data_IF_841929101018
#
_entry.id   IF_841929101018
#
_cell.length_a   1.000
_cell.length_b   1.000
_cell.length_c   1.000
_cell.angle_alpha   90.00
_cell.angle_beta   90.00
_cell.angle_gamma   90.00
#
_symmetry.space_group_name_H-M   'P 1'
#
loop_
_entity.id
_entity.type
_entity.pdbx_description
1 polymer ?
#
# COMPACT_ATOMS: atom_id res chain seq x y z
N UNK A 1 -13.92 -9.53 -8.27
CA UNK A 1 -12.52 -9.18 -7.56
C UNK A 1 -11.35 -10.03 -8.26
N UNK A 2 -10.40 -9.77 -8.74
CA UNK A 2 -9.66 -10.79 -8.81
C UNK A 2 -8.48 -11.47 -7.35
N UNK A 3 -8.68 -12.78 -7.41
CA UNK A 3 -8.50 -13.43 -6.12
C UNK A 3 -7.08 -13.11 -6.00
N UNK A 4 -6.19 -13.28 -7.03
CA UNK A 4 -4.66 -13.39 -6.99
C UNK A 4 -4.14 -11.94 -6.33
N UNK A 5 -4.49 -10.91 -7.05
CA UNK A 5 -4.54 -9.50 -6.63
C UNK A 5 -4.81 -9.38 -4.96
N UNK A 6 -5.75 -9.82 -4.76
CA UNK A 6 -6.46 -9.78 -3.69
C UNK A 6 -5.31 -10.74 -2.24
N UNK A 7 -4.91 -11.52 -2.80
CA UNK A 7 -3.55 -12.15 -1.75
C UNK A 7 -2.45 -11.46 -1.90
N UNK A 8 -1.97 -11.07 -3.60
CA UNK A 8 -0.71 -9.99 -3.13
C UNK A 8 -1.39 -8.96 -2.34
N UNK A 9 -2.20 -8.18 -1.99
CA UNK A 9 -2.53 -7.11 -0.88
C UNK A 9 -1.90 -7.53 0.46
N UNK A 10 -2.53 -8.81 0.98
CA UNK A 10 -1.94 -9.39 2.41
C UNK A 10 -0.62 -9.71 1.98
N UNK A 11 -0.52 -10.23 0.86
CA UNK A 11 1.16 -10.43 1.05
C UNK A 11 2.39 -9.45 1.14
N UNK A 12 1.97 -8.15 0.89
CA UNK A 12 2.46 -7.03 1.05
C UNK A 12 2.61 -5.92 1.91
N UNK A 13 0.96 -6.07 2.92
CA UNK A 13 1.09 -5.52 3.79
C UNK A 13 1.52 -6.51 5.06
N UNK A 14 2.06 -7.88 4.98
CA UNK A 14 3.05 -8.16 5.97
C UNK A 14 4.03 -8.01 5.61
N UNK A 15 4.49 -8.11 4.80
CA UNK A 15 6.20 -7.32 4.28
C UNK A 15 6.71 -5.89 4.59
N UNK A 16 5.56 -4.90 4.72
CA UNK A 16 4.98 -3.98 5.09
C UNK A 16 5.00 -3.82 6.77
N UNK A 17 4.55 -4.86 7.72
CA UNK A 17 4.85 -4.47 8.88
C UNK A 17 6.11 -5.75 9.38
N UNK A 18 6.63 -6.43 8.86
CA UNK A 18 7.98 -7.18 8.88
C UNK A 18 9.10 -5.84 8.98
N UNK A 19 9.15 -5.08 8.02
CA UNK A 19 9.88 -4.02 7.68
C UNK A 19 9.85 -2.85 9.09
N UNK A 20 8.23 -2.80 9.61
CA UNK A 20 8.05 -1.85 10.30
C UNK A 20 8.68 -2.69 11.85
N UNK A 21 9.06 -4.26 11.83
CA UNK A 21 9.72 -4.57 13.00
C UNK A 21 11.16 -4.64 13.09
N UNK A 22 11.66 -3.99 11.60
CA UNK A 22 13.03 -4.11 11.52
C UNK A 22 13.87 -5.69 11.15
N UNK A 23 12.81 -6.43 10.27
CA UNK A 23 13.23 -7.72 9.79
C UNK A 23 13.70 -6.98 8.35
N UNK A 24 14.95 -6.60 8.09
CA UNK A 24 15.80 -6.17 6.86
C UNK A 24 15.32 -7.20 5.89
N UNK A 25 15.43 -8.02 5.90
CA UNK A 25 14.99 -9.18 4.73
C UNK A 25 13.83 -8.76 4.39
N UNK A 26 12.46 -8.48 3.92
CA UNK A 26 11.35 -7.67 4.13
C UNK A 26 11.60 -6.49 3.16
N UNK A 27 12.57 -5.42 3.19
CA UNK A 27 12.54 -4.22 3.18
C UNK A 27 12.43 -3.72 1.74
N UNK A 28 13.01 -4.54 1.18
CA UNK A 28 12.53 -4.57 -0.67
C UNK A 28 11.49 -4.77 -1.20
N UNK A 29 10.91 -5.97 -0.15
CA UNK A 29 8.98 -6.58 -0.93
C UNK A 29 8.24 -5.09 -0.04
N UNK A 30 8.60 -4.50 1.16
CA UNK A 30 8.20 -3.14 1.50
C UNK A 30 7.72 -2.33 0.89
N UNK A 31 9.01 -1.81 -0.16
CA UNK A 31 9.06 -0.55 -0.74
C UNK A 31 8.32 -1.06 -2.35
N UNK A 32 8.56 -2.36 -2.60
CA UNK A 32 7.40 -2.81 -3.58
C UNK A 32 6.04 -2.57 -3.33
N UNK A 33 5.47 -2.92 -2.35
CA UNK A 33 4.08 -3.31 -1.61
C UNK A 33 3.67 -2.13 -1.57
N UNK A 34 4.40 -0.74 -1.20
CA UNK A 34 3.74 0.55 -1.01
C UNK A 34 3.63 1.56 -2.52
N UNK A 35 4.60 0.79 -3.77
CA UNK A 35 4.40 1.13 -5.08
C UNK A 35 2.74 0.45 -5.81
N UNK A 36 2.90 -0.96 -5.18
CA UNK A 36 2.02 -2.15 -5.86
C UNK A 36 0.12 -1.75 -5.02
N UNK A 37 0.51 -0.93 -3.72
CA UNK A 37 -0.88 -0.43 -3.01
C UNK A 37 -1.25 0.58 -3.48
N UNK A 38 -0.26 1.86 -4.38
CA UNK A 38 -1.31 2.71 -5.11
C UNK A 38 -1.18 2.79 -6.42
N UNK A 39 -0.56 1.82 -7.21
CA UNK A 39 -0.77 1.47 -8.63
C UNK A 39 -2.11 0.51 -8.73
N UNK A 40 -2.62 -0.24 -7.49
CA UNK A 40 -3.49 -1.39 -7.82
C UNK A 40 -4.64 -0.23 -7.52
N UNK A 41 -4.64 0.82 -6.62
CA UNK A 41 -5.72 1.40 -6.37
C UNK A 41 -6.22 2.42 -7.89
N UNK A 42 -5.29 2.63 -8.03
CA UNK A 42 -5.57 3.39 -9.44
C UNK A 42 -6.13 2.39 -10.76
N UNK A 43 -5.03 1.04 -10.68
CA UNK A 43 -5.51 0.35 -11.79
C UNK A 43 -7.50 -0.27 -11.65
N UNK A 44 -7.51 -0.59 -10.35
CA UNK A 44 -8.97 -1.01 -10.06
C UNK A 44 -9.96 0.34 -10.65
N UNK A 45 -9.37 1.17 -10.20
CA UNK A 45 -10.57 2.32 -10.68
C UNK A 45 -10.69 2.41 -11.67
N UNK A 46 -9.93 2.48 -13.02
CA UNK A 46 -9.78 2.61 -14.41
C UNK A 46 -10.42 0.49 -14.72
N UNK A 47 -10.16 -0.39 -14.49
CA UNK A 47 -10.33 -1.23 -14.41
C UNK A 47 -11.68 -2.56 -14.74
N UNK A 48 -12.49 -1.73 -13.29
CA UNK A 48 -13.66 -1.95 -13.09
C UNK A 48 -15.00 -1.13 -13.58
N UNK A 49 -14.22 0.22 -14.59
CA UNK A 49 -15.13 0.87 -15.19
C UNK A 49 -16.34 1.64 -14.25
N UNK A 50 -15.19 1.99 -13.21
CA UNK A 50 -16.01 2.80 -12.33
C UNK A 50 -16.88 4.42 -13.39
N UNK A 51 -18.10 4.17 -13.13
CA UNK A 51 -18.60 5.47 -13.92
C UNK A 51 -18.83 6.49 -12.70
N UNK A 52 -18.50 7.60 -13.07
CA UNK A 52 -18.53 8.47 -11.98
C UNK A 52 -20.02 9.27 -12.26
N UNK A 53 -21.14 8.35 -11.86
CA UNK A 53 -22.43 8.89 -11.95
C UNK A 53 -22.66 10.24 -11.03
N UNK A 54 -21.53 9.92 -10.02
CA UNK A 54 -21.69 11.44 -8.83
C UNK A 54 -20.51 11.46 -7.62
N UNK A 55 -19.87 12.55 -8.53
CA UNK A 55 -18.47 12.59 -7.81
C UNK A 55 -18.46 12.91 -5.84
N UNK A 56 -19.75 13.32 -5.77
CA UNK A 56 -19.66 13.18 -4.47
C UNK A 56 -20.11 11.87 -3.80
N UNK A 57 -20.92 10.82 -4.40
CA UNK A 57 -20.90 9.67 -4.13
C UNK A 57 -19.62 8.64 -3.96
N UNK A 58 -18.78 8.84 -5.36
CA UNK A 58 -17.30 8.62 -5.13
C UNK A 58 -16.61 8.78 -4.26
N UNK A 59 -16.72 10.01 -3.92
CA UNK A 59 -15.91 10.68 -2.68
C UNK A 59 -16.02 10.06 -1.39
N UNK A 60 -17.56 10.36 -1.05
CA UNK A 60 -18.60 9.62 0.10
C UNK A 60 -17.70 8.35 0.77
N UNK A 61 -17.97 7.43 -0.34
CA UNK A 61 -17.38 6.14 -0.31
C UNK A 61 -15.93 5.67 -0.04
N UNK A 62 -15.25 6.44 -0.49
CA UNK A 62 -13.68 6.24 -0.09
C UNK A 62 -13.28 6.83 0.83
N UNK A 63 -13.80 7.79 1.40
CA UNK A 63 -13.52 8.71 2.85
C UNK A 63 -14.10 8.34 3.91
N UNK A 64 -15.43 7.30 3.70
CA UNK A 64 -15.81 6.51 4.54
C UNK A 64 -14.94 5.59 4.98
N UNK A 65 -14.45 4.76 4.19
CA UNK A 65 -13.17 4.00 4.31
C UNK A 65 -12.38 3.83 4.46
N UNK A 66 -11.66 5.28 4.78
CA UNK A 66 -10.35 5.64 5.55
C UNK A 66 -10.29 6.35 6.47
N UNK A 67 -11.37 7.18 6.81
CA UNK A 67 -10.90 8.47 7.97
C UNK A 67 -11.66 7.42 9.30
N UNK A 68 -12.59 6.57 9.74
CA UNK A 68 -13.64 6.47 10.44
C UNK A 68 -12.52 5.29 11.29
N UNK A 69 -11.41 4.33 10.46
CA UNK A 69 -10.46 3.97 10.69
C UNK A 69 -9.34 4.57 11.36
N UNK A 70 -8.93 5.65 10.35
CA UNK A 70 -8.02 6.39 10.74
C UNK A 70 -7.73 7.27 12.29
N UNK A 71 -9.05 7.70 11.98
CA UNK A 71 -9.89 8.43 13.56
C UNK A 71 -9.83 7.43 14.93
N UNK A 72 -10.09 6.76 14.34
CA UNK A 72 -10.36 5.33 15.98
C UNK A 72 -8.89 4.90 16.23
N UNK A 73 -7.97 4.66 15.45
CA UNK A 73 -6.50 4.28 15.86
C UNK A 73 -6.00 5.36 16.50
N UNK A 74 -6.19 6.59 15.81
CA UNK A 74 -5.52 8.03 15.98
C UNK A 74 -5.97 8.42 17.46
N UNK A 75 -7.31 8.52 17.80
CA UNK A 75 -7.51 8.34 19.21
C UNK A 75 -7.16 7.48 20.05
N UNK A 76 -7.06 6.36 19.63
CA UNK A 76 -6.99 5.11 20.78
C UNK A 76 -5.12 5.14 21.07
N UNK A 77 -4.34 5.57 19.64
CA UNK A 77 -3.21 5.88 20.60
C UNK A 77 -3.02 7.17 21.41
N UNK A 78 -3.86 8.44 21.45
CA UNK A 78 -3.99 9.20 22.09
C UNK A 78 -4.09 9.10 23.33
N UNK A 79 -5.16 8.08 23.52
CA UNK A 79 -5.68 7.10 24.92
C UNK A 79 -4.43 6.37 25.35
N UNK A 80 -3.88 5.93 24.88
CA UNK A 80 -2.88 4.85 24.88
C UNK A 80 -1.58 5.53 25.80
N UNK A 81 -1.07 6.18 25.21
CA UNK A 81 -0.39 7.65 24.97
C UNK A 81 -0.25 8.45 27.25
N UNK A 82 -1.98 8.83 26.99
CA UNK A 82 -1.93 9.73 28.40
C UNK A 82 -2.18 8.69 29.32
N UNK A 83 -2.75 7.48 29.26
CA UNK A 83 -2.81 6.76 30.59
C UNK A 83 -1.42 6.14 30.66
N UNK A 84 -0.74 5.87 29.99
CA UNK A 84 1.07 4.83 29.96
C UNK A 84 2.01 5.76 30.23
N UNK A 85 2.10 6.59 29.22
CA UNK A 85 2.82 7.52 29.85
C UNK A 85 2.90 8.87 30.29
N UNK A 86 1.73 8.84 30.90
CA UNK A 86 1.21 10.89 31.05
C UNK A 86 1.32 11.82 30.90
N UNK A 87 2.04 11.90 29.47
CA UNK A 87 2.11 13.09 28.87
C UNK A 87 1.03 13.42 27.43
N UNK A 88 0.87 14.12 27.60
CA UNK A 88 0.78 14.64 25.59
C UNK A 88 1.37 15.06 25.02
N UNK A 89 1.84 14.55 24.08
CA UNK A 89 3.16 14.62 23.17
C UNK A 89 1.93 15.30 21.51
N UNK A 90 1.58 15.54 21.54
CA UNK A 90 0.75 16.10 20.33
C UNK A 90 0.92 17.43 20.08
N UNK A 91 1.60 18.11 19.11
CA UNK A 91 1.97 19.39 18.56
C UNK A 91 0.63 19.93 18.10
N UNK A 92 1.35 21.10 17.08
CA UNK A 92 0.92 21.94 16.40
C UNK A 92 0.25 21.27 15.05
N UNK A 93 0.75 20.52 14.79
CA UNK A 93 0.93 19.21 13.82
C UNK A 93 -0.23 18.41 13.83
N UNK A 94 -1.05 17.78 14.76
CA UNK A 94 -1.97 16.94 15.04
C UNK A 94 -3.31 17.20 14.08
N UNK A 95 -3.33 18.63 13.68
CA UNK A 95 -4.76 18.63 12.87
C UNK A 95 -4.30 18.46 11.26
N UNK A 96 -3.17 18.40 11.18
CA UNK A 96 -2.62 17.75 9.68
C UNK A 96 -2.44 15.91 9.56
N UNK A 97 -2.24 15.41 11.26
CA UNK A 97 -2.37 13.95 10.67
C UNK A 97 -4.07 13.85 10.80
N UNK A 98 -5.21 14.15 11.75
CA UNK A 98 -6.15 14.62 11.71
C UNK A 98 -7.08 14.82 10.55
N UNK A 99 -6.61 15.36 9.70
CA UNK A 99 -6.69 15.84 8.37
C UNK A 99 -5.95 15.18 6.89
N UNK A 100 -4.93 14.06 7.64
CA UNK A 100 -4.28 13.60 6.50
C UNK A 100 -3.43 14.55 5.29
N UNK A 101 -3.08 15.49 6.11
CA UNK A 101 -2.52 16.39 5.22
C UNK A 101 -1.07 16.65 6.01
N UNK A 102 -0.02 15.75 6.93
CA UNK A 102 1.22 15.90 7.58
C UNK A 102 2.20 15.54 5.97
N UNK A 103 1.64 14.90 5.02
CA UNK A 103 2.97 14.20 3.92
C UNK A 103 3.07 15.70 2.70
N UNK A 104 2.18 16.50 3.10
CA UNK A 104 2.57 17.62 2.41
C UNK A 104 3.98 18.70 2.77
N UNK A 105 4.03 18.53 3.98
CA UNK A 105 5.12 19.35 4.81
C UNK A 105 6.64 18.55 4.91
N UNK A 106 6.95 19.25 3.91
CA UNK A 106 9.14 18.78 3.83
C UNK A 106 9.64 18.56 5.37
N UNK A 107 9.31 17.93 6.47
CA UNK A 107 9.63 17.48 7.60
C UNK A 107 9.54 16.12 8.10
N UNK A 108 10.71 15.41 8.42
CA UNK A 108 10.74 14.24 8.98
C UNK A 108 9.62 14.17 10.10
N UNK A 109 10.25 15.35 11.13
CA UNK A 109 9.31 14.96 12.44
C UNK A 109 7.85 15.31 12.43
N UNK A 110 7.22 16.01 11.18
CA UNK A 110 6.05 16.17 11.02
C UNK A 110 5.24 14.49 10.21
N UNK A 111 6.05 14.32 8.99
CA UNK A 111 5.36 13.11 8.29
C UNK A 111 5.09 12.16 8.60
N UNK A 112 5.92 11.68 9.50
CA UNK A 112 6.34 10.44 10.72
C UNK A 112 5.98 10.69 11.75
N UNK A 113 5.07 11.36 12.08
CA UNK A 113 4.94 11.52 13.80
C UNK A 113 3.44 10.83 14.08
N UNK A 114 3.25 10.98 15.22
CA UNK A 114 2.44 10.01 15.77
C UNK A 114 2.11 8.24 15.25
N UNK A 115 1.80 7.89 13.84
CA UNK A 115 1.48 6.83 13.00
C UNK A 115 2.61 7.37 11.63
N UNK A 116 3.89 6.64 12.38
CA UNK A 116 4.64 6.60 11.02
C UNK A 116 4.15 6.20 9.86
N UNK A 117 2.82 4.90 9.72
CA UNK A 117 1.88 4.66 8.44
C UNK A 117 0.69 5.54 7.99
N UNK A 118 0.54 6.92 8.76
CA UNK A 118 -0.72 7.90 8.05
C UNK A 118 0.05 8.53 6.81
N UNK A 119 1.63 8.34 6.76
CA UNK A 119 1.66 9.06 5.45
C UNK A 119 0.88 8.78 4.11
N UNK A 120 1.21 7.41 4.41
CA UNK A 120 0.46 6.66 3.19
C UNK A 120 -0.65 6.85 2.45
N UNK A 121 -2.04 7.35 3.42
CA UNK A 121 -3.11 7.65 3.49
C UNK A 121 -3.31 8.93 3.36
N UNK A 122 -2.11 9.96 3.76
CA UNK A 122 -2.64 11.53 3.35
C UNK A 122 -1.68 11.27 1.71
N UNK A 123 -0.98 10.63 1.24
CA UNK A 123 -0.84 10.57 -0.15
C UNK A 123 -2.02 9.87 -1.42
N UNK A 124 -2.66 8.45 -0.52
CA UNK A 124 -3.45 7.92 -1.07
C UNK A 124 -5.10 9.57 -1.12
N UNK A 125 -4.93 9.51 -0.06
CA UNK A 125 -6.01 10.56 0.06
C UNK A 125 -5.94 11.96 -1.10
N UNK A 126 -5.03 12.13 -1.64
CA UNK A 126 -5.21 13.28 -2.61
C UNK A 126 -4.92 12.36 -3.76
N UNK A 127 -4.69 11.17 -4.05
CA UNK A 127 -4.78 10.49 -5.60
C UNK A 127 -6.46 10.31 -5.35
N UNK A 128 -7.05 9.83 -4.57
CA UNK A 128 -8.40 9.93 -4.70
C UNK A 128 -9.09 11.46 -5.10
N UNK A 129 -9.03 12.44 -4.39
CA UNK A 129 -8.89 13.89 -5.24
C UNK A 129 -8.90 14.15 -6.48
N UNK A 130 -7.57 13.73 -6.59
CA UNK A 130 -7.29 13.74 -8.27
C UNK A 130 -8.16 13.02 -9.32
N UNK A 131 -8.59 11.64 -8.87
CA UNK A 131 -9.30 10.78 -9.45
C UNK A 131 -10.04 11.27 -10.37
N UNK A 132 -11.16 11.86 -10.29
CA UNK A 132 -12.01 12.60 -11.54
C UNK A 132 -11.35 13.62 -12.71
N UNK A 133 -10.50 14.17 -12.39
CA UNK A 133 -9.85 14.73 -13.58
C UNK A 133 -8.69 13.57 -14.24
N UNK A 134 -8.56 12.73 -13.55
CA UNK A 134 -7.18 11.69 -14.04
C UNK A 134 -8.59 11.17 -15.11
N UNK A 135 -9.60 10.73 -14.61
CA UNK A 135 -10.49 9.92 -15.40
C UNK A 135 -10.85 10.76 -16.28
N UNK A 136 -11.63 12.07 -16.29
CA UNK A 136 -11.43 12.82 -17.44
C UNK A 136 -10.30 13.03 -18.43
N UNK A 137 -8.72 12.84 -17.93
CA UNK A 137 -7.64 13.15 -18.63
C UNK A 137 -8.06 11.31 -19.80
N UNK A 138 -8.14 10.75 -18.84
CA UNK A 138 -8.03 9.34 -19.49
C UNK A 138 -8.86 8.90 -20.33
N UNK A 139 -10.28 9.27 -20.46
CA UNK A 139 -11.27 8.77 -21.23
C UNK A 139 -11.33 9.90 -22.40
N UNK A 140 -10.86 11.54 -22.20
CA UNK A 140 -10.85 12.15 -23.22
C UNK A 140 -9.72 12.79 -24.25
N UNK A 141 -8.26 11.93 -24.04
CA UNK A 141 -7.25 12.69 -24.64
C UNK A 141 -6.80 10.54 -25.01
N UNK A 142 -6.40 11.16 -26.40
CA UNK A 142 -5.92 9.85 -26.99
C UNK A 142 -4.94 8.68 -26.26
N UNK A 143 -5.08 7.45 -26.56
CA UNK A 143 -4.25 6.49 -25.78
C UNK A 143 -3.26 6.75 -25.75
N UNK A 144 -2.50 6.91 -26.86
CA UNK A 144 -1.03 7.12 -26.99
C UNK A 144 -0.71 8.39 -26.40
N UNK A 145 -1.17 9.06 -27.27
CA UNK A 145 -0.53 10.68 -25.89
C UNK A 145 -0.60 10.53 -24.51
N UNK A 146 -2.09 9.95 -23.82
CA UNK A 146 -2.16 9.77 -22.17
C UNK A 146 -0.71 8.91 -21.65
N UNK A 147 -0.54 7.58 -22.69
CA UNK A 147 0.56 6.83 -22.15
C UNK A 147 2.16 7.62 -22.05
N UNK A 148 2.11 8.89 -23.46
CA UNK A 148 3.78 9.73 -23.66
C UNK A 148 3.61 11.09 -22.49
N UNK A 149 2.53 11.17 -21.77
CA UNK A 149 2.27 12.08 -20.99
C UNK A 149 2.73 11.36 -19.64
N UNK A 150 2.54 10.35 -19.42
CA UNK A 150 2.43 9.56 -17.91
C UNK A 150 3.67 8.96 -17.59
N UNK A 151 4.43 8.29 -19.27
CA UNK A 151 5.86 7.63 -19.23
C UNK A 151 6.24 9.21 -19.13
N UNK A 152 6.27 10.47 -19.58
CA UNK A 152 7.45 12.16 -19.27
C UNK A 152 7.23 12.24 -17.62
N UNK A 153 5.89 11.81 -17.09
CA UNK A 153 5.91 12.36 -15.47
C UNK A 153 6.98 10.80 -14.94
N UNK A 154 6.62 9.69 -15.17
CA UNK A 154 7.49 8.68 -14.75
C UNK A 154 9.01 9.01 -14.65
N UNK A 155 9.51 9.68 -15.99
CA UNK A 155 11.18 10.23 -16.35
C UNK A 155 11.10 11.17 -15.34
N UNK A 156 10.68 11.89 -15.23
CA UNK A 156 10.58 13.27 -14.39
C UNK A 156 10.88 13.41 -13.07
N UNK A 157 9.77 12.18 -12.57
CA UNK A 157 10.05 11.83 -11.04
C UNK A 157 11.24 11.05 -10.95
N UNK A 158 11.64 9.94 -11.85
CA UNK A 158 13.04 9.24 -11.68
C UNK A 158 14.31 10.55 -11.81
N UNK A 159 14.26 11.18 -12.73
CA UNK A 159 15.24 12.34 -12.52
C UNK A 159 15.25 13.42 -11.32
N UNK A 160 14.47 13.63 -10.65
CA UNK A 160 13.80 13.79 -9.14
C UNK A 160 14.91 13.31 -8.30
N UNK A 161 14.25 11.65 -8.19
CA UNK A 161 15.02 11.05 -7.12
C UNK A 161 16.76 10.80 -7.38
N UNK A 162 17.25 11.36 -8.32
CA UNK A 162 18.17 10.87 -9.19
C UNK A 162 19.14 12.37 -8.87
N UNK A 163 18.52 12.92 -8.85
CA UNK A 163 19.08 14.12 -8.11
C UNK A 163 18.68 14.79 -6.37
N UNK A 164 17.95 14.19 -5.83
CA UNK A 164 17.57 14.72 -4.87
C UNK A 164 18.47 14.45 -3.80
N UNK A 165 18.95 15.55 -2.60
CA UNK A 165 19.73 15.72 -1.87
C UNK A 165 18.88 14.51 -0.56
N UNK A 166 19.47 13.96 0.38
CA UNK A 166 19.20 13.17 1.03
C UNK A 166 17.72 13.50 1.85
N UNK A 167 17.44 14.86 2.53
CA UNK A 167 16.20 15.24 2.87
C UNK A 167 15.42 15.32 1.91
N UNK A 168 15.66 15.66 0.78
CA UNK A 168 14.48 15.54 -0.40
C UNK A 168 14.19 14.13 -0.77
N UNK A 169 15.10 13.32 -0.68
CA UNK A 169 14.90 11.65 -0.91
C UNK A 169 13.67 10.89 -0.19
N UNK A 170 14.09 11.15 1.37
CA UNK A 170 13.12 10.87 2.37
C UNK A 170 11.39 11.55 1.98
N UNK A 171 11.65 13.13 1.72
CA UNK A 171 10.74 13.64 1.67
C UNK A 171 9.44 13.05 0.60
N UNK A 172 10.59 13.06 -1.00
CA UNK A 172 9.50 12.57 -1.93
C UNK A 172 9.02 11.08 -1.92
N UNK A 173 9.43 10.83 -0.76
CA UNK A 173 9.31 8.70 -0.47
C UNK A 173 7.33 8.92 -0.27
N UNK A 174 7.53 10.07 0.67
CA UNK A 174 5.63 10.31 1.68
C UNK A 174 5.14 11.54 0.46
N UNK A 175 5.68 12.29 -0.47
CA UNK A 175 4.94 13.57 -1.08
C UNK A 175 4.12 13.25 -2.06
N UNK A 176 2.51 13.80 -2.01
CA UNK A 176 1.67 13.24 -2.57
C UNK A 176 1.82 13.48 -3.53
N UNK A 177 2.30 13.99 -4.76
CA UNK A 177 2.16 14.44 -6.22
C UNK A 177 3.10 13.39 -6.41
N UNK A 178 4.50 13.07 -5.77
CA UNK A 178 5.51 11.86 -6.37
C UNK A 178 4.50 10.44 -6.59
N UNK A 179 3.55 10.16 -4.90
CA UNK A 179 2.55 8.94 -5.40
C UNK A 179 1.44 9.21 -5.82
N UNK A 180 1.30 10.07 -6.54
CA UNK A 180 -0.04 10.56 -7.94
C UNK A 180 1.07 9.67 -9.11
N UNK A 181 2.02 9.63 -9.13
CA UNK A 181 2.69 9.01 -10.83
C UNK A 181 1.94 7.47 -10.42
N UNK A 182 2.74 6.58 -9.23
CA UNK A 182 2.24 5.60 -9.26
C UNK A 182 0.93 5.09 -9.37
N UNK A 183 -0.22 5.87 -8.82
CA UNK A 183 -1.61 5.64 -9.22
C UNK A 183 -1.86 5.90 -10.18
N UNK A 184 -1.41 7.38 -10.98
CA UNK A 184 -2.00 7.06 -12.41
C UNK A 184 -1.34 6.52 -13.11
N UNK A 185 0.15 5.35 -13.20
CA UNK A 185 0.42 4.42 -13.95
C UNK A 185 -0.44 3.80 -13.79
N UNK A 186 -1.19 3.12 -12.62
CA UNK A 186 -1.99 2.03 -12.45
C UNK A 186 -3.32 2.36 -12.71
N UNK A 187 -3.89 2.99 -12.92
CA UNK A 187 -4.95 4.23 -13.94
C UNK A 187 -5.30 3.53 -15.54
N UNK A 188 -3.78 4.37 -16.14
CA UNK A 188 -3.48 3.79 -17.34
C UNK A 188 -3.33 2.16 -17.76
N UNK A 189 -2.56 0.91 -16.91
CA UNK A 189 -2.48 -0.19 -17.10
C UNK A 189 -3.81 -0.75 -16.82
N UNK A 190 -5.01 0.00 -15.93
CA UNK A 190 -6.34 -0.68 -16.38
C UNK A 190 -7.37 -0.39 -16.99
N UNK A 191 -7.19 1.02 -17.69
CA UNK A 191 -7.88 1.61 -18.76
C UNK A 191 -7.68 1.02 -20.10
N UNK A 192 -5.91 0.41 -20.24
CA UNK A 192 -5.63 -0.67 -20.84
C UNK A 192 -5.94 -1.99 -21.19
N UNK A 193 -6.07 -2.18 -20.38
CA UNK A 193 -6.45 -3.42 -20.06
C UNK A 193 -8.32 -3.94 -19.84
N UNK A 194 -8.87 -2.44 -19.90
CA UNK A 194 -10.33 -3.08 -20.19
C UNK A 194 -10.92 -3.67 -21.42
N UNK A 195 -10.24 -3.20 -22.34
CA UNK A 195 -10.51 -4.25 -23.71
C UNK A 195 -9.60 -5.96 -23.40
N UNK A 196 -11.04 -6.67 -23.59
CA UNK A 196 -10.16 -8.27 -23.19
C UNK A 196 -9.16 -8.52 -24.38
N UNK A 197 -8.21 -8.78 -23.76
CA UNK A 197 -6.74 -9.00 -24.43
C UNK A 197 -8.05 -10.64 -24.56
N UNK A 198 -7.85 -10.94 -26.46
CA UNK A 198 -8.48 -12.29 -25.96
C UNK A 198 -7.02 -13.46 -26.33
N UNK A 199 -7.67 -13.55 -24.67
CA UNK A 199 -6.92 -14.71 -24.38
C UNK A 199 -7.03 -16.19 -25.17
N UNK A 200 -6.47 -16.35 -26.04
CA UNK A 200 -6.07 -17.97 -26.43
C UNK A 200 -6.60 -18.62 -25.23
N UNK A 201 -7.22 -19.79 -25.31
CA UNK A 201 -7.15 -20.76 -23.99
C UNK A 201 -5.49 -21.41 -23.76
N UNK A 202 -4.94 -20.45 -22.72
CA UNK A 202 -3.65 -20.92 -22.47
C UNK A 202 -3.73 -21.99 -21.39
N UNK A 203 -3.01 -22.73 -22.05
CA UNK A 203 -2.73 -24.07 -20.93
C UNK A 203 -2.31 -23.30 -19.40
N UNK A 204 -2.33 -24.36 -18.69
CA UNK A 204 -2.38 -24.55 -17.01
C UNK A 204 -0.24 -24.21 -16.91
N UNK A 205 0.09 -25.09 -17.73
CA UNK A 205 1.77 -25.15 -18.40
C UNK A 205 2.30 -23.50 -18.40
N UNK A 206 1.73 -22.90 -19.92
CA UNK A 206 1.86 -21.94 -20.18
C UNK A 206 1.51 -20.92 -19.08
N UNK A 207 0.51 -20.82 -18.71
CA UNK A 207 0.09 -19.76 -17.76
C UNK A 207 1.07 -19.49 -16.54
N UNK A 208 1.56 -21.00 -15.95
CA UNK A 208 2.83 -21.01 -14.99
C UNK A 208 4.08 -20.59 -15.40
N UNK A 209 4.36 -20.75 -16.83
CA UNK A 209 5.52 -20.15 -17.40
C UNK A 209 5.60 -18.76 -17.12
N UNK A 210 3.90 -18.23 -17.35
CA UNK A 210 4.42 -16.83 -17.48
C UNK A 210 4.26 -15.84 -15.79
N UNK A 211 3.53 -16.35 -15.52
CA UNK A 211 3.61 -16.14 -13.66
C UNK A 211 4.93 -16.63 -13.14
N UNK A 212 6.14 -17.31 -13.25
CA UNK A 212 7.12 -18.03 -13.15
C UNK A 212 7.85 -16.58 -13.76
N UNK A 213 7.59 -16.35 -14.71
CA UNK A 213 8.58 -15.15 -15.62
C UNK A 213 9.01 -13.79 -14.62
N UNK A 214 7.39 -14.01 -14.90
CA UNK A 214 6.62 -12.43 -13.66
C UNK A 214 7.73 -12.29 -12.70
N UNK A 215 7.84 -13.58 -11.95
CA UNK A 215 7.96 -13.49 -10.74
C UNK A 215 9.54 -13.60 -10.39
N UNK A 216 10.69 -14.12 -11.57
CA UNK A 216 12.01 -13.93 -11.55
C UNK A 216 12.14 -12.65 -11.82
N UNK A 217 11.71 -11.72 -12.75
CA UNK A 217 11.83 -10.50 -12.95
C UNK A 217 11.52 -9.98 -11.66
N UNK A 218 10.61 -9.88 -11.12
CA UNK A 218 10.40 -9.01 -9.66
C UNK A 218 11.68 -9.44 -8.71
N UNK A 219 11.92 -10.72 -8.83
CA UNK A 219 13.36 -10.86 -7.38
C UNK A 219 14.51 -10.60 -8.15
N UNK A 220 14.66 -10.34 -9.66
CA UNK A 220 15.76 -9.59 -10.08
C UNK A 220 15.61 -8.59 -9.99
N UNK A 221 14.84 -7.92 -9.23
CA UNK A 221 14.66 -6.10 -8.98
C UNK A 221 14.99 -5.93 -7.42
N UNK A 222 14.46 -7.20 -6.59
CA UNK A 222 14.97 -7.01 -5.32
C UNK A 222 16.19 -7.31 -5.45
N UNK A 223 16.74 -8.62 -6.24
CA UNK A 223 18.22 -8.82 -5.89
C UNK A 223 19.13 -7.74 -6.58
N UNK A 224 18.73 -6.98 -7.35
CA UNK A 224 19.57 -5.59 -7.77
C UNK A 224 18.90 -4.57 -6.68
N UNK A 225 18.14 -4.34 -5.95
CA UNK A 225 18.01 -3.32 -4.60
C UNK A 225 19.06 -3.50 -3.70
N UNK A 226 18.78 -5.06 -3.31
CA UNK A 226 19.80 -5.69 -2.14
C UNK A 226 21.34 -5.92 -2.57
N UNK A 227 21.56 -5.77 -3.87
CA UNK A 227 22.77 -5.67 -4.17
C UNK A 227 23.68 -4.23 -3.59
N UNK A 228 23.19 -3.43 -3.44
CA UNK A 228 23.79 -2.28 -3.09
C UNK A 228 24.24 -1.33 -4.18
N UNK A 229 23.55 -1.41 -5.36
CA UNK A 229 23.73 -0.83 -6.70
C UNK A 229 22.99 0.48 -6.37
N UNK A 230 24.11 1.84 -6.25
CA UNK A 230 23.72 2.85 -5.88
C UNK A 230 22.54 3.45 -6.74
N UNK A 231 22.51 2.98 -7.88
CA UNK A 231 20.82 3.68 -8.97
C UNK A 231 20.06 3.02 -8.15
N UNK A 232 20.29 1.62 -8.37
CA UNK A 232 19.22 0.83 -7.09
C UNK A 232 18.36 1.61 -5.91
N UNK A 233 19.35 1.80 -5.38
CA UNK A 233 19.17 2.35 -3.89
C UNK A 233 18.58 3.53 -4.35
N UNK A 234 18.86 5.20 -5.11
CA UNK A 234 18.17 5.98 -5.33
C UNK A 234 17.13 5.81 -5.93
N UNK A 235 16.58 4.67 -6.86
CA UNK A 235 15.02 4.62 -7.43
C UNK A 235 14.12 3.50 -6.49
N UNK A 236 14.78 3.04 -5.06
CA UNK A 236 14.41 2.35 -4.41
C UNK A 236 12.68 2.65 -3.73
N UNK A 237 12.77 4.09 -3.60
CA UNK A 237 11.24 4.53 -3.00
C UNK A 237 10.31 4.15 -3.74
N UNK A 238 10.15 4.33 -5.26
CA UNK A 238 9.03 4.20 -6.55
C UNK A 238 10.06 3.53 -7.72
N UNK A 239 10.44 4.37 -7.91
CA UNK A 239 10.84 4.36 -9.79
C UNK A 239 10.91 3.17 -10.27
N UNK A 240 11.86 1.99 -9.34
CA UNK A 240 12.63 0.65 -9.43
C UNK A 240 11.56 -0.32 -9.70
N UNK A 241 10.16 -0.07 -8.84
CA UNK A 241 9.22 -1.07 -8.77
C UNK A 241 8.25 -0.55 -9.65
N UNK A 242 8.16 0.13 -10.57
CA UNK A 242 7.18 0.39 -11.19
C UNK A 242 6.82 -0.71 -12.28
N UNK A 243 8.01 -1.04 -13.09
CA UNK A 243 8.21 -2.07 -13.88
C UNK A 243 7.79 -3.58 -13.43
N UNK A 244 8.36 -4.53 -11.98
CA UNK A 244 7.93 -5.58 -11.54
C UNK A 244 6.52 -5.69 -11.11
N UNK A 245 5.91 -3.93 -10.36
CA UNK A 245 4.71 -4.17 -9.83
C UNK A 245 3.80 -4.26 -11.09
N UNK A 246 3.74 -3.55 -12.01
CA UNK A 246 3.23 -3.72 -13.20
C UNK A 246 2.88 -4.93 -13.81
N UNK A 247 3.99 -5.42 -14.29
CA UNK A 247 4.10 -6.97 -14.20
C UNK A 247 3.67 -7.65 -13.42
N UNK A 248 3.45 -8.23 -12.68
CA UNK A 248 2.62 -8.67 -11.53
C UNK A 248 1.17 -8.25 -11.41
N UNK A 249 0.59 -6.90 -11.53
CA UNK A 249 -0.20 -6.20 -11.55
C UNK A 249 -1.52 -6.80 -12.85
N UNK A 250 -0.43 -6.73 -14.22
CA UNK A 250 -1.05 -7.44 -15.92
C UNK A 250 -1.06 -8.64 -15.86
N UNK A 251 -0.23 -9.71 -15.23
CA UNK A 251 0.24 -11.02 -15.10
C UNK A 251 -1.44 -11.48 -14.68
N UNK A 252 -1.35 -11.22 -13.17
CA UNK A 252 -1.98 -11.60 -12.64
C UNK A 252 -3.25 -11.39 -12.69
N UNK A 253 -3.90 -10.38 -13.62
CA UNK A 253 -5.05 -9.73 -14.25
C UNK A 253 -5.26 -10.60 -15.59
N UNK A 254 -4.72 -10.96 -16.42
CA UNK A 254 -4.60 -11.43 -17.77
C UNK A 254 -4.70 -12.93 -17.99
N UNK A 255 -4.52 -13.28 -16.70
CA UNK A 255 -4.81 -15.32 -16.00
C UNK A 255 -5.64 -14.83 -15.38
N UNK A 256 -6.54 -13.97 -14.42
CA UNK A 256 -7.77 -14.24 -14.23
C UNK A 256 -8.80 -15.60 -14.77
N UNK A 257 -8.91 -16.54 -13.77
CA UNK A 257 -9.78 -17.56 -14.64
C UNK A 257 -9.32 -18.58 -15.23
N UNK A 258 -7.50 -18.45 -15.75
CA UNK A 258 -6.99 -19.36 -16.22
C UNK A 258 -5.54 -19.70 -15.66
N UNK A 259 -5.47 -19.68 -14.20
CA UNK A 259 -4.50 -19.39 -13.23
C UNK A 259 -3.42 -20.82 -13.55
N UNK A 260 -2.07 -20.61 -13.92
CA UNK A 260 -1.16 -21.83 -13.47
C UNK A 260 -0.89 -21.74 -12.11
N UNK A 261 0.27 -22.44 -11.75
CA UNK A 261 0.12 -22.89 -10.51
C UNK A 261 0.52 -21.88 -9.49
N UNK A 262 0.99 -21.21 -9.21
CA UNK A 262 1.54 -19.88 -8.95
C UNK A 262 0.21 -18.89 -8.45
N UNK A 263 -0.86 -18.60 -9.36
CA UNK A 263 -2.05 -18.17 -9.25
C UNK A 263 -3.06 -19.15 -8.48
N UNK A 264 -2.96 -20.74 -8.95
CA UNK A 264 -4.06 -21.19 -7.83
C UNK A 264 -3.69 -21.40 -6.30
N UNK A 265 -2.65 -21.30 -6.22
CA UNK A 265 -1.75 -20.83 -4.78
C UNK A 265 -2.27 -19.79 -4.38
N UNK A 266 -2.38 -18.49 -4.82
CA UNK A 266 -2.72 -17.57 -4.10
C UNK A 266 -4.49 -16.86 -4.68
N UNK A 267 -4.78 -18.38 -5.08
CA UNK A 267 -6.63 -18.25 -5.26
C UNK A 267 -6.77 -18.74 -3.80
N UNK A 268 -6.00 -19.47 -2.82
CA UNK A 268 -6.13 -20.23 -1.75
C UNK A 268 -7.46 -19.45 -0.34
N UNK A 269 -7.90 -19.59 -0.08
CA UNK A 269 -8.93 -19.04 0.44
C UNK A 269 -8.13 -18.17 2.40
N UNK A 270 -7.35 -19.12 2.87
CA UNK A 270 -6.33 -18.08 4.07
C UNK A 270 -5.75 -16.67 3.23
N UNK A 271 -5.08 -16.67 1.69
CA UNK A 271 -4.52 -16.01 1.02
C UNK A 271 -5.64 -14.87 0.72
N UNK A 272 -6.35 -14.90 0.18
CA UNK A 272 -7.62 -14.06 -0.02
C UNK A 272 -8.31 -13.20 0.76
N UNK A 273 -8.08 -14.24 2.17
CA UNK A 273 -9.22 -13.61 3.49
C UNK A 273 -7.74 -12.56 3.84
N UNK A 274 -6.39 -12.75 4.00
CA UNK A 274 -5.29 -11.92 4.42
C UNK A 274 -5.19 -10.54 3.48
N UNK A 275 -5.81 -10.89 2.47
CA UNK A 275 -5.71 -9.22 1.41
C UNK A 275 -6.66 -8.81 1.71
N UNK A 276 -8.19 -9.63 2.06
CA UNK A 276 -9.60 -8.77 2.24
C UNK A 276 -9.33 -7.62 3.48
N UNK A 277 -8.64 -8.06 4.49
CA UNK A 277 -8.39 -7.55 5.72
C UNK A 277 -6.70 -6.54 6.01
N UNK A 278 -6.04 -6.35 4.81
CA UNK A 278 -4.63 -5.91 4.35
C UNK A 278 -4.91 -4.79 4.70
N UNK A 279 -5.85 -3.79 4.89
CA UNK A 279 -5.84 -2.59 4.74
C UNK A 279 -6.37 -2.37 6.27
N UNK A 280 -7.01 -2.98 7.10
CA UNK A 280 -6.49 -2.66 8.57
C UNK A 280 -5.81 -3.26 9.08
N UNK A 281 -4.85 -4.41 8.43
CA UNK A 281 -3.75 -5.05 9.32
C UNK A 281 -2.78 -3.70 9.20
N UNK A 282 -2.61 -2.63 7.93
CA UNK A 282 -1.55 -1.66 7.77
C UNK A 282 -1.93 -0.55 8.85
N UNK A 283 -3.05 -0.35 8.70
CA UNK A 283 -3.73 1.29 9.67
C UNK A 283 -3.65 1.17 10.91
N UNK A 284 -3.65 -0.44 11.71
CA UNK A 284 -3.67 -0.69 13.37
C UNK A 284 -2.36 -1.44 13.50
N UNK A 285 -1.04 -1.87 12.55
CA UNK A 285 0.01 -2.04 13.13
C UNK A 285 0.50 -1.55 14.24
N UNK A 286 0.57 -0.32 14.17
CA UNK A 286 1.61 0.86 14.99
C UNK A 286 0.48 1.02 16.44
N UNK A 287 -0.90 1.18 16.35
CA UNK A 287 -1.64 1.27 17.95
C UNK A 287 -1.30 -0.13 18.33
N UNK A 288 -1.32 -1.97 17.47
CA UNK A 288 -1.39 -2.76 17.80
C UNK A 288 -0.05 -3.02 19.26
N UNK A 289 1.14 -2.16 17.73
CA UNK A 289 2.59 -2.92 18.74
C UNK A 289 2.58 -1.51 19.64
N UNK A 290 2.12 -0.30 20.11
CA UNK A 290 2.03 0.30 21.02
C UNK A 290 1.71 -0.82 22.37
N UNK A 291 0.09 -0.91 22.31
CA UNK A 291 -0.09 -1.71 22.91
C UNK A 291 0.51 -2.79 23.45
N UNK A 292 1.05 -3.85 22.74
CA UNK A 292 2.30 -5.10 23.05
C UNK A 292 3.49 -4.47 24.18
N UNK A 293 3.63 -3.16 23.51
CA UNK A 293 4.99 -2.55 24.42
C UNK A 293 4.24 -2.08 25.62
N UNK A 294 3.40 -1.41 25.83
CA UNK A 294 3.01 -1.20 27.27
C UNK A 294 2.25 -1.60 27.99
N UNK A 295 1.54 -2.74 27.37
CA UNK A 295 0.69 -3.17 28.45
C UNK A 295 1.26 -4.88 28.39
N UNK A 296 1.40 -5.51 27.47
CA UNK A 296 1.75 -6.72 27.36
C UNK A 296 2.91 -7.08 27.93
N UNK A 297 3.96 -6.09 27.15
CA UNK A 297 5.38 -6.83 27.18
C UNK A 297 5.60 -6.61 28.73
N UNK A 298 5.24 -5.12 29.65
CA UNK A 298 5.40 -5.09 30.95
C UNK A 298 4.91 -5.89 32.28
N UNK A 299 3.93 -6.14 31.49
CA UNK A 299 3.07 -8.08 32.52
C UNK A 299 3.80 -8.71 32.22
N UNK A 300 4.37 -9.27 31.27
CA UNK A 300 5.44 -11.10 31.51
C UNK A 300 6.57 -10.38 32.13
N UNK A 301 7.49 -9.16 31.57
CA UNK A 301 8.46 -8.23 32.49
C UNK A 301 8.53 -8.89 33.86
N UNK A 302 7.17 -8.38 34.61
CA UNK A 302 6.67 -8.65 36.13
C UNK A 302 7.14 -10.11 36.35
N UNK A 303 6.65 -10.86 35.53
CA UNK A 303 7.44 -12.20 36.19
C UNK A 303 8.33 -12.81 35.27
N UNK A 304 9.29 -11.80 35.38
CA UNK A 304 10.39 -12.26 34.96
C UNK A 304 11.14 -12.99 33.20
N UNK A 305 9.62 -13.08 32.51
CA UNK A 305 9.92 -13.03 31.33
C UNK A 305 10.22 -12.04 30.30
N UNK A 306 11.24 -12.55 29.26
CA UNK A 306 11.63 -11.40 28.66
C UNK A 306 11.35 -11.62 27.13
N UNK A 307 9.46 -10.78 26.87
CA UNK A 307 9.15 -11.11 25.61
C UNK A 307 9.37 -9.67 24.28
N UNK A 308 10.31 -8.94 24.47
CA UNK A 308 10.54 -8.42 23.75
C UNK A 308 11.28 -8.54 22.45
N UNK A 309 12.41 -9.54 22.67
CA UNK A 309 13.02 -10.45 21.88
C UNK A 309 11.98 -11.20 20.51
N UNK A 310 10.77 -11.68 21.50
CA UNK A 310 9.39 -12.21 20.68
C UNK A 310 8.69 -11.06 20.30
N UNK A 311 8.36 -10.11 20.12
CA UNK A 311 7.62 -9.16 20.15
C UNK A 311 7.07 -8.77 18.97
N UNK A 312 7.94 -9.20 17.39
CA UNK A 312 6.67 -9.54 16.27
C UNK A 312 5.68 -11.00 16.43
N UNK A 313 6.43 -12.12 17.30
CA UNK A 313 5.83 -13.07 17.30
C UNK A 313 4.28 -13.23 18.14
N UNK A 314 4.24 -12.55 18.82
CA UNK A 314 3.78 -12.23 19.56
C UNK A 314 2.03 -10.94 19.60
N UNK A 315 3.32 -9.71 18.37
CA UNK A 315 2.30 -8.48 17.82
C UNK A 315 1.24 -9.17 16.51
N UNK A 316 2.23 -10.04 16.04
CA UNK A 316 1.36 -10.23 14.22
C UNK A 316 0.19 -11.07 14.67
N UNK A 317 0.03 -11.97 15.52
CA UNK A 317 -1.56 -12.45 15.60
C UNK A 317 -2.31 -11.92 16.14
N UNK A 318 -2.05 -10.89 17.18
CA UNK A 318 -2.61 -10.01 17.80
C UNK A 318 -2.97 -8.99 16.89
N UNK A 319 -2.23 -8.48 15.70
CA UNK A 319 -3.20 -7.58 14.91
C UNK A 319 -3.83 -8.38 14.12
N UNK A 320 -3.72 -9.38 13.50
CA UNK A 320 -3.99 -10.06 12.42
C UNK A 320 -6.02 -10.22 13.58
N UNK A 321 -6.04 -11.03 14.77
CA UNK A 321 -7.36 -10.94 14.92
C UNK A 321 -8.04 -9.23 15.53
N UNK A 322 -7.22 -8.68 15.53
CA UNK A 322 -7.63 -7.32 16.21
C UNK A 322 -8.52 -6.54 14.38
N UNK A 323 -7.50 -6.56 13.25
CA UNK A 323 -7.83 -6.26 12.14
C UNK A 323 -8.73 -7.56 11.56
N UNK A 324 -9.27 -8.09 11.74
CA UNK A 324 -10.08 -9.48 11.18
C UNK A 324 -11.55 -8.79 12.36
N UNK A 325 -11.50 -8.04 13.41
CA UNK A 325 -12.74 -7.49 14.42
C UNK A 325 -13.06 -6.09 13.68
N UNK A 326 -12.25 -5.63 13.24
CA UNK A 326 -12.79 -4.13 12.57
C UNK A 326 -12.87 -4.58 11.60
N UNK A 327 -12.13 -5.01 10.68
CA UNK A 327 -12.69 -5.29 8.93
C UNK A 327 -14.36 -5.65 9.46
N UNK A 328 -15.04 -6.73 10.33
CA UNK A 328 -16.41 -7.20 10.52
C UNK A 328 -17.20 -5.88 10.95
N UNK A 329 -17.05 -5.29 11.75
CA UNK A 329 -17.57 -4.03 12.30
C UNK A 329 -17.48 -2.89 10.94
N UNK A 330 -16.36 -2.81 10.59
CA UNK A 330 -16.90 -2.34 9.32
C UNK A 330 -17.75 -2.45 8.33
N UNK A 331 -18.14 -3.77 7.87
CA UNK A 331 -18.83 -4.41 6.79
C UNK A 331 -19.92 -4.30 7.49
N UNK A 332 -20.30 -4.59 8.70
CA UNK A 332 -21.93 -4.23 9.29
C UNK A 332 -22.34 -2.86 9.20
N UNK A 333 -21.58 -1.86 9.13
CA UNK A 333 -21.95 -0.28 9.30
C UNK A 333 -21.85 -0.17 7.87
N UNK A 334 -21.52 -0.90 6.77
CA UNK A 334 -22.02 -0.67 5.21
C UNK A 334 -23.64 -0.92 5.01
N UNK A 335 -24.15 -1.98 5.46
CA UNK A 335 -24.98 -2.81 5.51
C UNK A 335 -26.37 -2.23 6.10
N UNK A 336 -26.35 -1.41 6.78
CA UNK A 336 -26.87 -0.61 7.87
C UNK A 336 -27.20 0.51 7.29
#
# INVERSE_FOLDING_TARGET
>A
MIKTLTSWRGIFALCIVCFHFAMHEFDQMAFAGVTFFFMLSGFLVTYKHETLNSVKSFYSRRLWRIFPLHWLALIAMIALDLVMIHKFHYGWDLPLHVALLQSWVPNVEVYYNYSIHSWFLSSLLFAIIATPLLLRFINTTNRKVAWAIVITACLAVTVLYLLASEKLFSFYHVFPPMRLVDYTLGMMLGATMRTPLKTQHVSTAGASAIEVAALLIFAAFIALHASGNQLALRLGNAPLWWIPVALLIVTFTALDGNEGIVGKLLTIRPLVWLGEISFEIYILQKLVNNIFCYLVAPFFGHYGIMIYDYSFACTLPLLIIIAWAAHQLTKTIKHN
#
